data_IF_518307131602
#
_entry.id   IF_518307131602
#
_cell.length_a   1.000
_cell.length_b   1.000
_cell.length_c   1.000
_cell.angle_alpha   90.00
_cell.angle_beta   90.00
_cell.angle_gamma   90.00
#
_symmetry.space_group_name_H-M   'P 1'
#
loop_
_entity.id
_entity.type
_entity.pdbx_description
1 polymer ?
#
# COMPACT_ATOMS: atom_id res chain seq x y z
N UNK A 1 20.27 -3.15 -3.06
CA UNK A 1 19.43 -3.38 -1.36
C UNK A 1 18.11 -3.86 -2.15
N UNK A 2 17.93 -5.04 -1.14
CA UNK A 2 16.86 -6.12 -1.44
C UNK A 2 15.67 -5.11 -0.66
N UNK A 3 14.18 -4.67 -1.21
CA UNK A 3 13.42 -4.47 -0.11
C UNK A 3 12.35 -5.50 0.26
N UNK A 4 12.08 -5.99 1.30
CA UNK A 4 10.84 -6.87 1.59
C UNK A 4 9.88 -6.11 1.06
N UNK A 5 8.42 -6.55 0.31
CA UNK A 5 7.48 -6.18 0.38
C UNK A 5 6.36 -6.15 1.46
N UNK A 6 5.30 -5.33 1.42
CA UNK A 6 4.80 -5.64 2.49
C UNK A 6 3.41 -6.55 1.43
N UNK A 7 2.86 -7.35 2.35
CA UNK A 7 1.82 -8.50 1.72
C UNK A 7 0.54 -7.90 2.60
N UNK A 8 -0.96 -8.28 1.53
CA UNK A 8 -1.97 -8.18 1.74
C UNK A 8 -1.77 -9.51 2.71
N UNK A 9 -2.92 -9.36 3.86
CA UNK A 9 -3.40 -9.93 4.97
C UNK A 9 -4.06 -12.02 4.50
N UNK A 10 -4.77 -11.48 3.14
CA UNK A 10 -5.35 -12.36 2.44
C UNK A 10 -4.71 -12.50 1.17
N UNK A 11 -4.15 -13.21 0.55
CA UNK A 11 -3.43 -13.27 -0.94
C UNK A 11 -4.00 -14.16 -1.73
N UNK A 12 -4.64 -13.65 -3.28
CA UNK A 12 -5.37 -14.60 -3.96
C UNK A 12 -3.94 -15.19 -4.99
N UNK A 13 -4.30 -16.56 -5.03
CA UNK A 13 -3.37 -17.23 -5.87
C UNK A 13 -4.05 -17.82 -6.41
N UNK A 14 -3.30 -18.87 -7.86
CA UNK A 14 -3.83 -19.83 -8.35
C UNK A 14 -5.32 -20.66 -7.84
N UNK A 15 -6.07 -20.12 -8.11
CA UNK A 15 -7.54 -21.12 -7.43
C UNK A 15 -7.99 -20.83 -6.06
N UNK A 16 -7.47 -20.31 -5.54
CA UNK A 16 -7.73 -20.24 -4.06
C UNK A 16 -7.07 -19.08 -3.02
N UNK A 17 -7.16 -18.61 -2.28
CA UNK A 17 -6.89 -17.79 -0.92
C UNK A 17 -6.07 -18.20 -0.20
N UNK A 18 -4.94 -17.50 0.48
CA UNK A 18 -4.20 -18.03 1.22
C UNK A 18 -4.44 -16.48 2.71
N UNK A 19 -4.16 -17.44 3.67
CA UNK A 19 -3.80 -16.11 5.12
C UNK A 19 -2.13 -15.98 4.85
N UNK A 20 -1.61 -14.42 4.90
CA UNK A 20 -0.41 -14.53 4.69
C UNK A 20 0.00 -14.63 6.11
N UNK A 21 1.11 -15.00 6.43
CA UNK A 21 2.01 -14.83 7.93
C UNK A 21 3.10 -14.20 8.32
N UNK A 22 3.35 -13.28 7.41
CA UNK A 22 4.84 -12.14 7.39
C UNK A 22 3.93 -11.01 6.38
N UNK A 23 4.84 -10.08 7.38
CA UNK A 23 5.03 -8.50 6.60
C UNK A 23 3.93 -8.47 5.96
N UNK A 24 2.31 -8.62 6.80
CA UNK A 24 1.14 -8.42 7.00
C UNK A 24 0.43 -7.62 7.97
N UNK A 25 1.04 -8.05 9.21
CA UNK A 25 0.20 -7.20 10.29
C UNK A 25 1.19 -6.42 10.78
N UNK A 26 -0.01 -5.20 11.10
CA UNK A 26 0.81 -3.64 11.42
C UNK A 26 1.54 -3.94 12.59
N UNK A 27 1.33 -4.31 13.17
CA UNK A 27 2.22 -4.77 14.55
C UNK A 27 3.87 -5.53 14.09
N UNK A 28 3.99 -6.07 13.19
CA UNK A 28 4.96 -6.27 12.76
C UNK A 28 6.13 -5.26 12.99
N UNK A 29 5.49 -4.24 12.04
CA UNK A 29 6.48 -3.18 12.52
C UNK A 29 7.60 -2.74 12.98
N UNK A 30 6.95 -3.18 14.31
CA UNK A 30 7.75 -3.05 15.63
C UNK A 30 8.89 -3.86 15.56
N UNK A 31 8.72 -5.35 15.22
CA UNK A 31 9.92 -5.94 15.13
C UNK A 31 10.78 -5.71 13.72
N UNK A 32 10.32 -5.54 12.44
CA UNK A 32 10.96 -4.59 11.28
C UNK A 32 11.67 -3.35 11.71
N UNK A 33 11.16 -2.43 12.66
CA UNK A 33 11.92 -1.21 13.11
C UNK A 33 13.42 -1.96 14.13
N UNK A 34 13.34 -2.44 15.03
CA UNK A 34 13.79 -3.14 15.76
C UNK A 34 15.12 -4.05 14.73
N UNK A 35 14.68 -4.87 14.19
CA UNK A 35 16.09 -4.81 13.36
C UNK A 35 16.32 -4.12 12.05
N UNK A 36 16.31 -3.22 11.53
CA UNK A 36 16.42 -2.11 11.00
C UNK A 36 16.27 -2.38 9.54
N UNK A 37 15.75 -3.29 9.11
CA UNK A 37 14.90 -3.73 8.00
C UNK A 37 13.98 -2.45 6.78
N UNK A 38 14.99 -2.12 6.05
CA UNK A 38 13.86 -1.17 4.80
C UNK A 38 13.21 -2.10 4.25
N UNK A 39 11.43 -1.68 4.04
CA UNK A 39 10.56 -2.25 2.94
C UNK A 39 10.31 -1.74 2.21
N UNK A 40 9.63 -2.06 1.18
CA UNK A 40 8.55 -1.74 0.21
C UNK A 40 7.31 -1.42 0.75
N UNK A 41 6.54 -0.31 0.96
CA UNK A 41 5.13 -0.63 1.71
C UNK A 41 4.19 -0.11 0.10
N UNK A 42 3.60 -1.26 0.20
CA UNK A 42 2.43 -1.47 -0.89
C UNK A 42 1.16 -0.85 -0.05
N UNK A 43 1.01 -0.17 -0.23
CA UNK A 43 -0.46 1.19 0.21
C UNK A 43 -1.64 0.30 0.30
N UNK A 44 -1.99 -0.49 -1.03
CA UNK A 44 -2.84 -1.14 -1.03
C UNK A 44 -3.05 -2.74 -0.32
N UNK A 45 -1.90 -2.87 0.22
CA UNK A 45 -1.86 -4.12 1.21
C UNK A 45 -1.45 -3.88 2.43
N UNK A 46 -1.40 -2.54 2.87
CA UNK A 46 -1.67 -1.96 3.79
C UNK A 46 -2.57 -1.61 4.68
N UNK A 47 -3.57 -1.37 3.71
CA UNK A 47 -5.02 -0.62 3.74
C UNK A 47 -5.75 -2.17 4.64
N UNK A 48 -5.86 -2.63 3.44
CA UNK A 48 -6.11 -4.55 3.79
C UNK A 48 -5.84 -4.94 5.55
N UNK A 49 -4.38 -4.98 5.82
CA UNK A 49 -3.96 -5.09 6.88
C UNK A 49 -4.30 -4.35 7.78
N UNK A 50 -4.79 -3.39 7.57
CA UNK A 50 -5.02 -2.29 8.60
C UNK A 50 -7.04 -2.54 9.11
N UNK A 51 -7.40 -3.24 7.91
CA UNK A 51 -8.77 -3.27 8.05
C UNK A 51 -8.82 -4.55 8.29
N UNK A 52 -7.91 -5.48 8.20
CA UNK A 52 -7.93 -6.92 9.10
C UNK A 52 -8.01 -6.99 10.37
N UNK A 53 -6.84 -6.34 10.68
CA UNK A 53 -6.68 -6.16 11.91
C UNK A 53 -7.64 -5.14 13.24
N UNK A 54 -8.68 -4.14 12.32
CA UNK A 54 -9.60 -3.20 13.07
C UNK A 54 -8.14 -2.29 13.28
N UNK A 55 -7.39 -1.89 12.84
CA UNK A 55 -6.82 -0.71 13.43
C UNK A 55 -6.05 0.58 12.25
N UNK A 56 -6.21 1.82 13.21
CA UNK A 56 -5.85 3.08 12.34
C UNK A 56 -4.40 3.02 11.43
N UNK A 57 -4.68 2.86 10.53
CA UNK A 57 -3.12 2.76 9.55
C UNK A 57 -2.78 3.89 9.93
N UNK A 58 -2.60 5.31 10.69
CA UNK A 58 -2.16 6.80 10.10
C UNK A 58 -1.22 6.78 11.54
N UNK A 59 -1.65 6.09 12.63
CA UNK A 59 -0.60 5.73 13.62
C UNK A 59 0.80 4.84 13.39
N UNK A 60 0.58 3.73 12.70
CA UNK A 60 1.84 3.08 11.52
C UNK A 60 2.57 3.53 10.57
N UNK A 61 1.72 4.62 9.86
CA UNK A 61 2.59 5.00 8.60
C UNK A 61 3.40 6.18 9.37
N UNK A 62 3.00 6.90 9.85
CA UNK A 62 3.90 8.39 11.13
C UNK A 62 4.75 7.97 11.43
N UNK A 63 4.58 6.53 12.32
CA UNK A 63 5.53 6.17 13.36
C UNK A 63 6.79 5.97 12.98
N UNK A 64 6.73 5.04 11.94
CA UNK A 64 7.57 3.80 10.90
C UNK A 64 7.78 4.54 9.62
N UNK A 65 7.64 5.47 9.22
CA UNK A 65 7.95 6.54 8.11
C UNK A 65 9.41 6.19 7.43
N UNK A 66 10.40 5.92 8.36
CA UNK A 66 11.89 5.96 8.25
C UNK A 66 12.20 4.56 7.91
N UNK A 67 11.09 3.44 8.17
CA UNK A 67 11.42 2.03 7.30
C UNK A 67 11.11 2.37 5.73
N UNK A 68 10.03 2.56 5.39
CA UNK A 68 9.56 2.52 4.39
C UNK A 68 10.62 3.50 3.07
N UNK A 69 11.16 3.06 2.24
CA UNK A 69 12.25 3.07 1.20
C UNK A 69 11.60 3.31 -0.46
N UNK A 70 10.39 2.60 0.04
CA UNK A 70 9.76 2.29 -1.76
C UNK A 70 8.28 2.43 -1.38
N UNK A 71 7.25 2.93 -2.22
CA UNK A 71 5.90 2.71 -2.23
C UNK A 71 5.30 2.54 -3.32
N UNK A 72 4.73 1.26 -3.20
CA UNK A 72 3.37 0.67 -4.15
C UNK A 72 2.22 1.27 -4.04
N UNK A 73 1.41 2.01 -4.72
CA UNK A 73 0.31 2.91 -5.14
C UNK A 73 -0.88 2.63 -5.95
N UNK A 74 -1.97 1.91 -4.98
CA UNK A 74 -3.04 1.73 -5.41
C UNK A 74 -3.71 1.59 -4.45
N UNK A 75 -5.29 1.23 -4.64
CA UNK A 75 -5.99 0.99 -3.93
C UNK A 75 -7.02 0.18 -3.33
N UNK A 76 -7.42 0.23 -1.82
CA UNK A 76 -7.51 -1.56 -1.88
C UNK A 76 -9.07 -0.96 -0.88
N UNK A 77 -10.06 -1.73 -1.18
CA UNK A 77 -11.36 -2.11 0.09
C UNK A 77 -11.31 -3.27 0.34
N UNK A 78 -12.67 -2.99 1.95
CA UNK A 78 -12.14 -4.28 2.57
C UNK A 78 -11.11 -4.70 3.25
N UNK A 79 -11.41 -6.47 3.18
CA UNK A 79 -9.89 -7.01 3.66
C UNK A 79 -8.81 -7.85 2.65
N UNK A 80 -9.77 -8.14 1.52
CA UNK A 80 -8.97 -8.95 0.11
C UNK A 80 -9.30 -8.14 -1.33
N UNK A 81 -9.84 -6.55 -1.01
CA UNK A 81 -10.01 -6.21 -2.48
C UNK A 81 -8.82 -5.26 -2.54
N UNK A 82 -7.76 -5.88 -3.23
CA UNK A 82 -6.60 -5.20 -3.35
C UNK A 82 -6.36 -4.94 -4.63
N UNK A 83 -5.47 -3.79 -5.19
CA UNK A 83 -5.06 -3.79 -6.08
C UNK A 83 -6.34 -2.47 -7.28
N UNK A 84 -7.15 -1.87 -6.75
CA UNK A 84 -7.93 -1.11 -7.06
C UNK A 84 -7.73 0.17 -7.84
N UNK A 85 -8.04 0.93 -8.76
CA UNK A 85 -8.29 1.92 -9.19
C UNK A 85 -8.12 3.17 -8.08
N UNK A 86 -7.25 3.99 -7.81
CA UNK A 86 -6.88 5.09 -6.84
C UNK A 86 -8.86 5.66 -7.10
N UNK A 87 -9.28 5.86 -6.12
CA UNK A 87 -10.73 6.49 -5.69
C UNK A 87 -11.70 5.86 -5.88
N UNK A 88 -11.77 4.18 -5.64
CA UNK A 88 -12.49 3.14 -5.91
C UNK A 88 -12.56 2.61 -4.49
N UNK A 89 -11.52 2.76 -3.81
CA UNK A 89 -11.80 2.13 -2.43
C UNK A 89 -11.77 3.20 -1.17
N UNK A 90 -10.45 2.50 -0.39
CA UNK A 90 -10.51 3.39 0.74
C UNK A 90 -8.91 3.98 1.06
N UNK A 91 -8.39 4.40 0.45
CA UNK A 91 -7.36 5.01 0.08
C UNK A 91 -7.63 6.76 0.55
N UNK A 92 -8.64 7.12 0.03
CA UNK A 92 -8.89 8.69 0.15
C UNK A 92 -9.64 9.01 1.17
N UNK A 93 -9.66 8.18 1.90
CA UNK A 93 -10.07 8.35 3.99
C UNK A 93 -8.69 8.60 4.27
N UNK A 94 -7.42 8.46 3.93
CA UNK A 94 -6.08 8.55 4.50
C UNK A 94 -5.43 9.32 3.51
N UNK A 95 -6.22 10.96 3.15
CA UNK A 95 -5.64 11.89 2.04
C UNK A 95 -4.29 12.59 2.83
N UNK A 96 -4.05 12.97 3.98
CA UNK A 96 -3.29 13.67 4.10
C UNK A 96 -2.09 12.70 4.40
N UNK A 97 -2.43 11.01 4.42
CA UNK A 97 -0.81 10.03 4.55
C UNK A 97 -0.58 10.40 2.99
N UNK A 98 -1.47 10.16 1.90
CA UNK A 98 -1.47 10.31 0.94
C UNK A 98 -0.92 10.73 -0.27
N UNK A 99 -0.98 12.57 0.30
CA UNK A 99 -0.02 13.33 0.14
C UNK A 99 1.49 13.43 0.96
N UNK A 100 1.48 13.06 2.42
CA UNK A 100 3.11 12.74 2.83
C UNK A 100 3.65 11.83 1.56
N UNK A 101 3.03 10.65 1.22
CA UNK A 101 3.65 9.81 0.60
C UNK A 101 4.01 10.12 -0.97
N UNK A 102 3.22 11.18 -1.41
CA UNK A 102 3.83 11.64 -3.01
C UNK A 102 4.69 12.52 -2.89
N UNK A 103 4.50 13.37 -1.60
CA UNK A 103 5.60 14.73 -1.77
C UNK A 103 6.69 14.47 -1.45
N UNK A 104 6.91 12.94 -0.71
CA UNK A 104 8.37 12.37 0.13
C UNK A 104 9.38 12.58 -1.66
N UNK A 105 10.87 11.97 -1.11
CA UNK A 105 11.48 11.72 -2.82
C UNK A 105 11.93 10.22 -2.52
N UNK A 106 10.59 9.35 -2.22
CA UNK A 106 10.98 8.04 -2.34
C UNK A 106 10.59 7.60 -3.54
N UNK A 107 11.08 6.45 -4.02
CA UNK A 107 10.47 5.98 -5.36
C UNK A 107 8.79 5.72 -4.79
N UNK A 108 8.11 5.81 -5.63
CA UNK A 108 6.38 5.21 -6.02
C UNK A 108 6.38 4.76 -7.45
N UNK A 109 5.72 3.38 -7.29
CA UNK A 109 4.81 2.94 -8.47
C UNK A 109 3.87 2.81 -8.35
N UNK A 110 2.44 2.88 -9.01
CA UNK A 110 1.32 2.70 -9.34
C UNK A 110 1.21 1.26 -9.60
N UNK A 111 0.43 0.38 -9.35
CA UNK A 111 0.01 -0.70 -9.35
C UNK A 111 -0.69 -1.57 -9.26
N UNK A 112 -1.73 -0.52 -9.84
CA UNK A 112 -3.66 -0.96 -9.73
C UNK A 112 -3.66 -1.88 -10.90
N UNK A 113 -4.37 -2.90 -10.70
CA UNK A 113 -4.78 -4.28 -11.38
C UNK A 113 -5.22 -3.55 -12.70
N UNK A 114 -4.62 -4.15 -13.51
CA UNK A 114 -4.73 -4.20 -15.21
C UNK A 114 -4.07 -2.55 -15.63
N UNK A 115 -3.94 -1.96 -14.66
CA UNK A 115 -3.36 -0.79 -14.46
C UNK A 115 -2.40 -0.49 -16.09
N UNK A 116 -1.79 -1.44 -16.76
CA UNK A 116 -0.97 -1.64 -18.35
C UNK A 116 -1.94 -1.98 -19.45
N UNK A 117 -2.94 -2.56 -19.19
CA UNK A 117 -3.40 -2.27 -20.08
C UNK A 117 -4.42 -1.37 -20.51
N UNK A 118 -4.69 -1.20 -22.40
CA UNK A 118 -4.85 -0.29 -23.11
C UNK A 118 -4.13 0.83 -23.10
N UNK A 119 -2.63 0.58 -23.15
CA UNK A 119 -1.56 1.60 -23.35
C UNK A 119 -1.39 2.27 -21.60
N UNK A 120 -1.85 1.27 -20.62
CA UNK A 120 -1.45 2.15 -19.56
C UNK A 120 -2.76 3.68 -19.42
N UNK A 121 -3.47 3.21 -19.66
CA UNK A 121 -5.45 4.38 -19.64
C UNK A 121 -4.90 4.87 -18.20
N UNK A 122 -5.56 3.60 -17.56
CA UNK A 122 -5.75 3.40 -15.87
C UNK A 122 -4.43 4.30 -14.93
N UNK A 123 -3.30 4.10 -15.24
CA UNK A 123 -2.02 5.23 -14.82
C UNK A 123 -1.93 6.11 -15.30
N UNK A 124 -2.23 6.51 -16.09
CA UNK A 124 -2.33 8.11 -16.43
C UNK A 124 -3.36 8.57 -16.12
N UNK A 125 -4.97 8.08 -16.02
CA UNK A 125 -5.79 8.52 -15.23
C UNK A 125 -5.32 8.73 -13.38
N UNK A 126 -5.13 7.95 -13.14
CA UNK A 126 -4.62 7.84 -11.32
C UNK A 126 -3.20 8.82 -11.49
N UNK A 127 -2.09 8.68 -11.89
CA UNK A 127 -0.84 10.15 -11.97
C UNK A 127 -1.96 12.10 -12.25
N UNK A 128 -3.16 11.99 -13.38
CA UNK A 128 -3.90 13.13 -12.55
C UNK A 128 -4.65 13.02 -11.89
N UNK A 129 -5.18 12.01 -10.95
CA UNK A 129 -5.78 12.01 -9.96
C UNK A 129 -4.89 12.34 -8.58
N UNK A 130 -3.56 11.87 -8.34
CA UNK A 130 -2.95 12.15 -7.70
C UNK A 130 -2.29 13.64 -7.73
N UNK A 131 -1.87 14.24 -9.02
CA UNK A 131 -1.75 15.51 -9.11
C UNK A 131 -2.75 16.50 -8.69
N UNK A 132 -4.18 16.27 -8.62
CA UNK A 132 -4.86 16.90 -8.19
C UNK A 132 -5.49 16.79 -6.71
N UNK A 133 -4.41 16.24 -6.02
CA UNK A 133 -4.75 15.49 -4.33
C UNK A 133 -3.53 16.45 -3.88
N UNK A 134 -2.58 16.48 -4.51
CA UNK A 134 -1.04 17.05 -3.76
C UNK A 134 -1.49 18.34 -3.82
#
# INVERSE_FOLDING_TARGET
EVLPQWLPPIAWYFGGSAIMKLFCNPNDLKMINKLKIKICLDLSHFILSCNYQKVNLNNYINKYKELFKHYHIADASGVDGEGLEIGSGDLLKYKKMLVNVTNNNKIKVLESWQGHLNKGLIFKKEISKLEKII
#
